data_IF_129044689564
#
_entry.id   IF_129044689564
#
_cell.length_a   1.000
_cell.length_b   1.000
_cell.length_c   1.000
_cell.angle_alpha   90.00
_cell.angle_beta   90.00
_cell.angle_gamma   90.00
#
_symmetry.space_group_name_H-M   'P 1'
#
loop_
_entity.id
_entity.type
_entity.pdbx_description
1 polymer ?
#
# COMPACT_ATOMS: atom_id res chain seq x y z
N UNK A 1 -8.67 22.30 13.77
CA UNK A 1 -9.43 21.22 14.06
C UNK A 1 -9.65 20.34 12.66
N UNK A 2 -9.92 19.43 12.29
CA UNK A 2 -10.66 18.74 11.39
C UNK A 2 -9.50 18.29 9.75
N UNK A 3 -9.46 16.75 9.89
CA UNK A 3 -10.45 15.82 9.38
C UNK A 3 -10.95 16.08 7.96
N UNK A 4 -10.49 14.85 6.72
CA UNK A 4 -10.94 14.17 5.73
C UNK A 4 -10.14 13.62 4.67
N UNK A 5 -8.63 13.80 4.80
CA UNK A 5 -7.74 13.09 3.95
C UNK A 5 -7.95 11.38 4.88
N UNK A 6 -8.19 11.37 5.54
CA UNK A 6 -8.04 10.50 6.98
C UNK A 6 -9.81 9.61 7.27
N UNK A 7 -10.76 9.90 6.85
CA UNK A 7 -12.08 9.97 7.05
C UNK A 7 -12.16 9.07 5.78
N UNK A 8 -11.88 8.59 4.89
CA UNK A 8 -11.96 7.13 3.24
C UNK A 8 -11.14 6.13 3.87
N UNK A 9 -10.03 6.03 4.88
CA UNK A 9 -8.99 5.14 5.26
C UNK A 9 -9.84 4.34 6.66
N UNK A 10 -10.66 5.70 7.36
CA UNK A 10 -10.81 5.33 8.41
C UNK A 10 -12.68 5.09 8.74
N UNK A 11 -13.35 5.47 7.42
CA UNK A 11 -14.63 5.21 7.37
C UNK A 11 -14.15 3.51 6.96
N UNK A 12 -13.17 2.96 6.58
CA UNK A 12 -12.81 1.79 5.50
C UNK A 12 -12.41 0.64 7.14
N UNK A 13 -11.64 1.15 8.08
CA UNK A 13 -11.06 0.62 9.02
C UNK A 13 -12.46 1.03 10.15
N UNK A 14 -12.95 1.91 10.34
CA UNK A 14 -13.71 2.38 11.53
C UNK A 14 -15.75 1.43 11.53
N UNK A 15 -15.67 1.26 10.02
CA UNK A 15 -16.84 0.42 9.93
C UNK A 15 -16.44 -1.06 10.25
N UNK A 16 -15.05 -1.32 9.79
CA UNK A 16 -14.58 -2.54 10.48
C UNK A 16 -14.28 -2.83 11.62
N UNK A 17 -13.76 -1.87 12.59
CA UNK A 17 -13.63 -2.15 14.17
C UNK A 17 -14.43 -1.32 15.56
N UNK A 18 -15.51 -0.46 14.59
CA UNK A 18 -16.70 -0.70 15.80
C UNK A 18 -16.58 0.61 16.74
N UNK A 19 -15.90 1.60 16.16
CA UNK A 19 -15.48 2.93 17.18
C UNK A 19 -16.33 4.17 16.87
N UNK A 20 -16.56 4.63 18.01
CA UNK A 20 -17.88 5.71 17.99
C UNK A 20 -16.75 7.54 17.85
N UNK A 21 -17.92 8.17 16.88
CA UNK A 21 -17.25 9.29 15.90
C UNK A 21 -16.66 10.30 16.98
N UNK A 22 -16.74 10.38 17.98
CA UNK A 22 -16.78 11.40 18.73
C UNK A 22 -15.84 11.99 19.49
N UNK A 23 -14.48 11.45 19.20
CA UNK A 23 -13.04 11.69 19.41
C UNK A 23 -12.19 12.13 18.42
N UNK A 24 -12.75 12.09 17.11
CA UNK A 24 -11.94 11.83 15.91
C UNK A 24 -11.03 12.96 15.82
N UNK A 25 -10.88 14.33 16.30
CA UNK A 25 -10.16 15.22 15.61
C UNK A 25 -9.05 15.79 16.45
N UNK A 26 -8.43 14.57 16.58
CA UNK A 26 -6.89 14.66 16.83
C UNK A 26 -6.04 13.67 16.64
N UNK A 27 -5.90 12.55 16.12
CA UNK A 27 -5.59 11.34 15.03
C UNK A 27 -6.00 11.05 14.43
N UNK A 28 -4.75 10.60 13.60
CA UNK A 28 -5.09 10.29 11.87
C UNK A 28 -4.61 8.48 12.14
N UNK A 29 -5.71 7.86 12.02
CA UNK A 29 -5.98 6.72 11.91
C UNK A 29 -5.83 6.17 10.41
N UNK A 30 -5.82 6.83 9.27
CA UNK A 30 -6.15 6.72 7.99
C UNK A 30 -4.36 6.22 7.85
N UNK A 31 -3.37 7.53 8.21
CA UNK A 31 -2.01 7.05 7.96
C UNK A 31 -1.53 6.25 9.16
N UNK A 32 -2.48 5.64 10.56
CA UNK A 32 -2.19 4.84 11.22
C UNK A 32 -2.33 3.04 10.65
N UNK A 33 -3.50 3.04 9.51
CA UNK A 33 -3.81 2.03 9.22
C UNK A 33 -3.07 1.18 8.40
N UNK A 34 -2.52 2.81 7.01
CA UNK A 34 -1.66 2.47 6.22
C UNK A 34 -0.01 2.21 7.39
N UNK A 35 0.50 3.00 8.18
CA UNK A 35 1.45 2.55 8.37
C UNK A 35 1.47 0.73 8.97
N UNK A 36 0.12 0.63 9.85
CA UNK A 36 0.11 -0.85 10.16
C UNK A 36 -0.09 -1.97 9.30
N UNK A 37 -0.24 -1.64 7.45
CA UNK A 37 -0.15 -2.31 6.43
C UNK A 37 0.98 -1.99 5.72
N UNK A 38 1.89 -1.48 5.99
CA UNK A 38 3.24 -1.10 5.23
C UNK A 38 3.83 -2.11 6.45
N UNK A 39 4.17 -2.32 7.47
CA UNK A 39 4.53 -2.98 8.57
C UNK A 39 4.22 -4.43 8.29
N UNK A 40 2.90 -5.03 8.27
CA UNK A 40 2.82 -6.31 8.14
C UNK A 40 3.28 -6.81 6.59
N UNK A 41 2.94 -5.75 5.34
CA UNK A 41 3.76 -5.93 4.37
C UNK A 41 5.65 -6.53 4.45
N UNK A 42 5.92 -5.80 5.44
CA UNK A 42 7.48 -5.54 5.46
C UNK A 42 7.89 -7.23 6.14
N UNK A 43 6.89 -7.58 7.00
CA UNK A 43 6.95 -8.43 8.12
C UNK A 43 6.37 -10.06 7.14
N UNK A 44 5.85 -10.03 6.30
CA UNK A 44 5.29 -10.72 5.41
C UNK A 44 6.14 -10.87 4.54
N UNK A 45 6.97 -10.18 3.96
CA UNK A 45 7.94 -10.26 3.22
C UNK A 45 9.33 -11.29 3.57
N UNK A 46 9.47 -11.48 4.43
CA UNK A 46 10.79 -12.36 5.03
C UNK A 46 10.32 -13.80 4.65
N UNK A 47 11.25 -14.58 4.79
CA UNK A 47 11.16 -15.84 3.96
C UNK A 47 10.56 -16.89 5.22
N UNK A 48 10.77 -16.57 6.20
CA UNK A 48 10.04 -17.28 7.92
C UNK A 48 9.05 -17.19 8.37
N UNK A 49 7.95 -15.71 7.02
CA UNK A 49 6.52 -15.62 7.40
C UNK A 49 5.59 -16.22 6.71
N UNK A 50 4.99 -16.94 7.68
CA UNK A 50 3.82 -17.84 7.18
C UNK A 50 2.17 -16.92 6.87
N UNK A 51 2.37 -16.41 7.63
CA UNK A 51 0.70 -15.30 8.04
C UNK A 51 1.68 -14.11 8.00
N UNK A 52 -0.30 -13.07 7.33
CA UNK A 52 0.22 -12.15 7.46
C UNK A 52 -1.21 -10.99 8.08
N UNK A 53 -1.16 -10.30 9.01
CA UNK A 53 -1.88 -9.70 10.00
C UNK A 53 -2.04 -7.92 9.43
N UNK A 54 -2.82 -7.25 9.96
CA UNK A 54 -3.41 -6.14 9.68
C UNK A 54 -4.36 -5.77 8.68
N UNK A 55 -4.71 -4.46 8.03
CA UNK A 55 -5.96 -3.95 7.44
C UNK A 55 -5.85 -4.56 6.26
N UNK A 56 -5.68 -6.65 5.75
CA UNK A 56 -6.02 -6.46 4.70
C UNK A 56 -7.30 -6.79 3.84
N UNK A 57 -8.20 -6.11 4.33
CA UNK A 57 -9.57 -5.60 3.53
C UNK A 57 -8.94 -4.47 2.58
N UNK A 58 -8.24 -3.73 3.23
CA UNK A 58 -7.48 -2.81 2.21
C UNK A 58 -6.76 -2.68 1.31
N UNK A 59 -6.20 -4.06 1.53
CA UNK A 59 -4.65 -4.36 0.52
C UNK A 59 -5.60 -5.36 -0.68
N UNK A 60 -6.56 -6.13 -0.34
CA UNK A 60 -7.51 -6.91 -0.99
C UNK A 60 -8.05 -5.59 -2.00
N UNK A 61 -8.91 -4.58 -1.34
CA UNK A 61 -9.56 -3.16 -2.30
C UNK A 61 -8.66 -2.91 -2.99
N UNK A 62 -7.33 -2.37 -2.58
CA UNK A 62 -6.32 -1.65 -3.52
C UNK A 62 -5.94 -2.62 -4.59
N UNK A 63 -5.56 -3.92 -4.43
CA UNK A 63 -5.49 -5.31 -5.37
C UNK A 63 -6.47 -4.75 -6.21
N UNK A 64 -7.73 -5.29 -6.06
CA UNK A 64 -9.04 -5.54 -6.96
C UNK A 64 -9.60 -4.17 -7.91
N UNK A 65 -9.39 -2.67 -7.37
CA UNK A 65 -9.26 -1.59 -7.94
C UNK A 65 -7.83 -1.77 -8.81
N UNK A 66 -7.01 -2.11 -8.93
CA UNK A 66 -5.30 -1.71 -9.63
C UNK A 66 -5.53 -2.75 -10.69
N UNK A 67 -6.13 -3.85 -10.53
CA UNK A 67 -5.82 -5.55 -11.03
C UNK A 67 -7.32 -5.87 -11.24
N UNK A 68 -8.63 -5.12 -12.16
CA UNK A 68 -9.78 -5.50 -12.11
C UNK A 68 -9.90 -6.57 -12.70
N UNK A 69 -9.04 -7.61 -13.65
CA UNK A 69 -8.59 -8.68 -14.25
C UNK A 69 -9.03 -9.48 -12.83
N UNK A 70 -7.73 -9.41 -11.92
CA UNK A 70 -8.09 -10.70 -10.68
C UNK A 70 -9.14 -10.25 -9.77
N UNK A 71 -9.52 -8.94 -10.06
CA UNK A 71 -10.96 -8.62 -9.20
C UNK A 71 -11.98 -9.54 -8.80
N UNK A 72 -12.41 -10.15 -7.62
CA UNK A 72 -14.24 -10.49 -7.95
C UNK A 72 -14.97 -9.63 -8.29
N UNK A 73 -16.39 -10.07 -8.92
CA UNK A 73 -17.35 -9.26 -9.21
C UNK A 73 -17.82 -8.78 -8.04
N UNK A 74 -18.49 -7.24 -8.15
CA UNK A 74 -18.26 -5.86 -7.42
C UNK A 74 -19.75 -6.26 -6.95
N UNK A 75 -20.67 -6.43 -6.15
CA UNK A 75 -21.49 -6.49 -5.46
C UNK A 75 -22.19 -4.82 -5.28
N UNK A 76 -22.05 -3.91 -5.19
CA UNK A 76 -22.02 -3.02 -4.36
C UNK A 76 -20.98 -2.28 -5.21
N UNK A 77 -21.70 -1.52 -6.55
CA UNK A 77 -20.38 -0.97 -7.13
C UNK A 77 -20.16 0.57 -6.93
N UNK A 78 -21.44 1.02 -6.24
CA UNK A 78 -21.82 2.46 -5.40
C UNK A 78 -22.07 2.65 -3.67
N UNK A 79 -20.90 1.47 -3.73
CA UNK A 79 -20.19 1.59 -1.97
C UNK A 79 -19.68 2.43 -1.38
N UNK A 80 -19.93 3.26 -0.80
CA UNK A 80 -18.57 3.56 0.70
C UNK A 80 -18.50 3.29 1.61
N UNK A 81 -17.81 2.50 2.14
CA UNK A 81 -16.38 2.83 1.81
C UNK A 81 -15.86 1.68 0.71
N UNK A 82 -15.11 2.05 -0.16
CA UNK A 82 -14.89 1.49 -1.64
C UNK A 82 -14.70 -0.22 -1.28
N UNK A 83 -13.97 -0.65 -0.40
CA UNK A 83 -13.68 -2.10 -0.16
C UNK A 83 -15.12 -3.13 0.25
N UNK A 84 -16.27 -2.48 0.36
CA UNK A 84 -17.46 -2.71 0.59
C UNK A 84 -17.84 -3.23 -0.65
N UNK A 85 -17.53 -3.04 -1.75
CA UNK A 85 -17.98 -3.75 -3.52
C UNK A 85 -17.82 -4.88 -3.62
N UNK A 86 -16.72 -5.19 -2.59
CA UNK A 86 -16.35 -6.93 -2.75
C UNK A 86 -16.98 -7.24 -1.37
N UNK A 87 -17.37 -6.44 -0.94
CA UNK A 87 -18.10 -7.53 0.62
C UNK A 87 -18.49 -9.02 0.53
N UNK A 88 -18.27 -9.61 1.24
CA UNK A 88 -18.43 -11.47 1.54
C UNK A 88 -18.09 -11.84 0.04
N UNK A 89 -16.54 -11.44 -1.09
CA UNK A 89 -16.54 -11.96 -2.32
C UNK A 89 -16.06 -13.46 -2.15
N UNK A 90 -15.53 -14.13 -0.71
CA UNK A 90 -15.05 -15.79 -0.50
C UNK A 90 -16.56 -16.49 -0.68
N UNK A 91 -17.59 -16.19 -0.53
CA UNK A 91 -18.85 -16.40 -0.38
C UNK A 91 -19.60 -16.60 -1.78
N UNK A 92 -19.69 -15.56 -2.26
CA UNK A 92 -20.21 -15.09 -3.80
C UNK A 92 -19.54 -15.62 -4.77
N UNK A 93 -18.47 -15.59 -4.60
CA UNK A 93 -17.33 -15.90 -6.53
C UNK A 93 -17.07 -16.79 -6.07
N UNK A 94 -17.72 -17.55 -7.66
CA UNK A 94 -17.58 -19.53 -7.99
C UNK A 94 -15.84 -19.10 -8.13
N UNK A 95 -15.60 -18.19 -9.19
CA UNK A 95 -14.11 -18.10 -9.59
C UNK A 95 -13.19 -18.28 -8.58
N UNK A 96 -12.79 -17.58 -7.35
CA UNK A 96 -12.30 -17.45 -6.63
C UNK A 96 -12.33 -18.54 -5.22
N UNK A 97 -13.51 -19.15 -5.13
CA UNK A 97 -13.81 -20.33 -4.49
C UNK A 97 -12.62 -21.47 -5.01
N UNK A 98 -12.32 -21.64 -6.47
CA UNK A 98 -11.93 -22.31 -7.01
C UNK A 98 -10.13 -21.62 -7.38
N UNK A 99 -9.83 -20.97 -7.33
CA UNK A 99 -8.53 -20.62 -7.20
C UNK A 99 -7.40 -20.88 -6.46
N UNK A 100 -7.01 -21.27 -6.88
CA UNK A 100 -5.27 -21.72 -6.60
C UNK A 100 -4.16 -20.69 -6.32
N UNK A 101 -3.06 -20.92 -5.50
CA UNK A 101 -2.59 -20.42 -5.61
C UNK A 101 -1.33 -20.00 -7.25
N UNK A 102 -1.41 -21.43 -7.72
CA UNK A 102 -0.67 -21.27 -9.04
C UNK A 102 -1.67 -20.23 -10.18
N UNK A 103 -2.96 -20.18 -9.50
CA UNK A 103 -3.61 -19.60 -10.96
C UNK A 103 -3.25 -18.12 -10.45
N UNK A 104 -3.38 -17.46 -9.80
CA UNK A 104 -2.35 -15.86 -9.11
C UNK A 104 -1.29 -15.70 -9.43
N UNK A 105 -0.14 -16.86 -9.47
CA UNK A 105 1.09 -16.49 -9.95
C UNK A 105 0.70 -16.37 -11.98
N UNK A 106 0.30 -16.99 -12.18
CA UNK A 106 0.17 -17.36 -13.69
C UNK A 106 -0.36 -15.76 -14.29
N UNK A 107 -1.51 -15.36 -13.62
CA UNK A 107 -2.15 -14.71 -14.19
C UNK A 107 -1.18 -12.91 -13.71
N UNK A 108 0.04 -13.52 -12.46
CA UNK A 108 0.76 -12.38 -12.45
C UNK A 108 1.95 -12.50 -13.73
N UNK A 109 2.18 -13.59 -13.86
CA UNK A 109 3.21 -13.31 -14.75
C UNK A 109 3.08 -13.50 -16.48
N UNK A 110 1.56 -13.71 -16.80
CA UNK A 110 0.60 -13.28 -17.81
C UNK A 110 1.05 -11.97 -18.11
N UNK A 111 0.56 -11.05 -17.11
CA UNK A 111 0.08 -9.62 -16.89
C UNK A 111 1.06 -8.82 -17.90
N UNK A 112 0.38 -8.10 -18.63
CA UNK A 112 0.75 -7.06 -20.11
C UNK A 112 0.85 -5.81 -19.52
N UNK A 113 1.43 -5.05 -20.35
CA UNK A 113 1.27 -3.06 -19.97
C UNK A 113 0.30 -2.64 -20.57
N UNK A 114 -0.49 -1.97 -19.54
CA UNK A 114 -1.16 -0.88 -18.94
C UNK A 114 -2.56 -2.08 -18.49
N UNK A 115 -2.55 -2.81 -17.99
CA UNK A 115 -3.26 -3.80 -17.19
C UNK A 115 -3.14 -3.54 -15.64
N UNK A 116 -2.17 -2.70 -15.46
CA UNK A 116 -2.37 -1.71 -14.27
C UNK A 116 -2.69 -0.60 -14.48
N UNK A 117 -4.19 -0.47 -13.08
CA UNK A 117 -4.47 0.93 -13.05
C UNK A 117 -3.79 1.75 -12.39
N UNK A 118 -3.05 2.61 -13.10
CA UNK A 118 -1.83 3.54 -11.71
C UNK A 118 -2.76 4.76 -11.49
N UNK A 119 -3.51 5.04 -12.06
CA UNK A 119 -4.57 5.81 -11.07
C UNK A 119 -6.00 6.13 -11.31
N UNK A 120 -6.16 4.85 -10.08
CA UNK A 120 -7.27 4.16 -9.65
C UNK A 120 -8.58 5.11 -9.58
N UNK A 121 -8.33 6.11 -9.06
CA UNK A 121 -9.23 7.48 -8.10
C UNK A 121 -9.59 8.50 -9.34
N UNK A 122 -9.18 8.23 -10.77
CA UNK A 122 -9.16 9.08 -11.19
C UNK A 122 -10.65 9.51 -11.58
N UNK A 123 -11.36 11.00 -12.06
CA UNK A 123 -13.09 10.98 -12.05
C UNK A 123 -13.13 10.40 -13.10
N UNK A 124 -12.59 9.60 -14.30
CA UNK A 124 -12.91 8.98 -15.49
C UNK A 124 -13.18 7.49 -14.85
N UNK A 125 -12.79 6.96 -14.33
CA UNK A 125 -13.13 5.49 -13.40
C UNK A 125 -13.39 5.51 -12.28
N UNK A 126 -13.82 6.36 -11.58
CA UNK A 126 -14.76 6.20 -10.55
C UNK A 126 -15.78 7.23 -10.34
N UNK A 127 -17.00 6.69 -10.05
CA UNK A 127 -18.42 7.85 -9.99
C UNK A 127 -18.16 9.21 -9.12
N UNK A 128 -17.86 10.28 -9.19
CA UNK A 128 -17.36 11.27 -7.91
C UNK A 128 -18.44 11.20 -7.01
N UNK A 129 -19.48 11.00 -6.93
CA UNK A 129 -20.36 11.04 -5.77
C UNK A 129 -19.96 9.31 -4.74
N UNK A 130 -19.17 8.34 -5.23
CA UNK A 130 -18.86 7.45 -4.53
C UNK A 130 -18.04 8.01 -3.56
N UNK A 131 -17.02 8.59 -3.29
CA UNK A 131 -16.23 9.28 -2.62
C UNK A 131 -16.61 10.35 -2.03
N UNK A 132 -16.85 10.79 -1.03
CA UNK A 132 -17.26 11.94 -0.18
C UNK A 132 -16.35 13.30 -0.47
N UNK A 133 -17.05 13.96 -1.06
CA UNK A 133 -16.12 15.08 -1.32
C UNK A 133 -15.06 15.84 -0.30
N UNK A 134 -15.14 15.62 1.02
CA UNK A 134 -14.66 16.39 1.98
C UNK A 134 -12.98 14.93 1.97
N UNK A 135 -12.84 13.97 1.22
CA UNK A 135 -12.03 13.12 0.94
C UNK A 135 -10.86 13.62 -0.10
N UNK A 136 -11.49 14.56 -0.98
CA UNK A 136 -10.90 15.07 -1.93
C UNK A 136 -9.79 16.38 -1.28
N UNK A 137 -10.88 17.20 -0.39
CA UNK A 137 -10.35 18.47 0.06
C UNK A 137 -8.56 18.18 0.98
N UNK A 138 -7.79 16.98 1.27
CA UNK A 138 -6.76 17.14 1.39
C UNK A 138 -6.12 16.25 0.66
N UNK A 139 -6.30 15.63 -0.66
CA UNK A 139 -5.76 15.27 -1.89
C UNK A 139 -4.71 15.62 -1.98
N UNK A 140 -4.17 16.74 -1.61
CA UNK A 140 -3.05 17.61 -2.28
C UNK A 140 -2.16 16.93 -1.04
N UNK A 141 -1.84 15.84 0.35
CA UNK A 141 -0.66 14.96 1.20
C UNK A 141 -0.40 13.93 0.28
N UNK A 142 -1.53 13.65 0.13
CA UNK A 142 -1.42 12.35 -0.44
C UNK A 142 -0.21 11.46 -1.26
N UNK A 143 0.53 12.38 -2.22
CA UNK A 143 1.55 12.38 -2.22
C UNK A 143 3.03 12.66 -1.36
N UNK A 144 2.71 13.08 -0.42
CA UNK A 144 3.59 13.22 0.47
C UNK A 144 4.46 12.21 0.92
N UNK A 145 6.44 12.55 0.61
CA UNK A 145 6.92 11.43 1.00
C UNK A 145 7.14 11.83 2.51
N UNK A 146 6.93 11.08 3.34
CA UNK A 146 6.71 11.25 5.06
C UNK A 146 6.59 10.13 5.71
N UNK A 147 6.94 9.92 7.05
CA UNK A 147 7.17 9.12 7.95
C UNK A 147 5.03 9.30 8.31
N UNK A 148 4.67 7.58 8.23
CA UNK A 148 3.35 7.34 8.75
C UNK A 148 3.51 7.40 10.25
N UNK A 149 2.76 8.16 11.17
CA UNK A 149 3.30 7.54 12.67
C UNK A 149 1.62 7.04 13.38
N UNK A 150 1.80 6.28 13.74
CA UNK A 150 0.71 5.45 15.17
C UNK A 150 1.39 5.51 16.35
N UNK A 151 0.54 4.89 16.92
CA UNK A 151 0.49 5.31 18.44
C UNK A 151 1.58 3.27 18.21
N UNK A 152 2.06 2.95 17.79
CA UNK A 152 2.53 1.46 17.94
C UNK A 152 3.68 1.29 16.90
N UNK A 153 3.86 2.07 15.94
CA UNK A 153 4.74 1.75 15.10
C UNK A 153 5.27 3.15 14.04
N UNK A 154 5.95 3.48 13.16
CA UNK A 154 6.65 4.44 12.21
C UNK A 154 7.14 3.55 11.47
N UNK A 155 6.13 3.93 10.28
CA UNK A 155 6.56 3.54 8.70
C UNK A 155 6.87 4.54 7.44
N UNK A 156 7.58 4.24 6.25
CA UNK A 156 7.94 5.47 5.84
C UNK A 156 7.12 5.24 4.19
N UNK A 157 6.16 6.48 3.99
CA UNK A 157 5.65 6.35 2.78
C UNK A 157 6.21 7.41 1.93
N UNK A 158 7.07 6.05 0.88
CA UNK A 158 7.89 6.47 -0.01
C UNK A 158 7.45 7.00 -1.51
N UNK A 159 6.30 7.86 -1.37
CA UNK A 159 5.59 8.37 -2.16
C UNK A 159 6.19 8.59 -3.82
N UNK A 160 7.50 8.78 -3.91
CA UNK A 160 8.33 9.20 -4.56
C UNK A 160 8.70 8.15 -5.44
N UNK A 161 8.71 6.90 -5.04
CA UNK A 161 8.76 5.07 -5.34
C UNK A 161 7.66 4.66 -6.51
N UNK A 162 6.28 5.44 -6.19
CA UNK A 162 5.42 5.12 -6.88
C UNK A 162 4.84 6.03 -7.93
N UNK A 163 5.27 7.30 -8.26
CA UNK A 163 4.69 8.44 -8.33
C UNK A 163 3.46 8.33 -9.51
N UNK A 164 3.33 7.21 -10.24
CA UNK A 164 2.20 7.30 -11.60
C UNK A 164 0.79 6.78 -10.68
N UNK A 165 0.92 6.17 -8.93
CA UNK A 165 -0.02 6.41 -8.93
C UNK A 165 -0.51 7.89 -8.63
N UNK A 166 0.01 8.89 -8.49
CA UNK A 166 -0.61 9.88 -8.47
C UNK A 166 -0.68 10.52 -9.72
N UNK A 167 -0.63 10.14 -10.96
CA UNK A 167 -0.68 10.73 -12.51
C UNK A 167 0.84 11.54 -12.46
N UNK A 168 2.09 10.93 -12.34
CA UNK A 168 3.38 11.79 -12.71
C UNK A 168 4.19 10.68 -13.22
N UNK A 169 5.29 11.00 -13.93
CA UNK A 169 6.47 10.51 -14.42
C UNK A 169 7.10 9.89 -13.38
N UNK A 170 7.43 8.37 -13.44
CA UNK A 170 8.44 7.66 -12.50
C UNK A 170 9.93 8.27 -13.06
N UNK A 171 10.40 9.18 -12.16
CA UNK A 171 12.05 9.15 -12.06
C UNK A 171 12.63 8.46 -11.28
N UNK A 172 14.34 8.54 -11.48
CA UNK A 172 14.62 7.79 -10.00
C UNK A 172 14.42 8.60 -9.00
N UNK A 173 13.73 7.05 -7.85
CA UNK A 173 13.62 8.01 -6.58
C UNK A 173 14.77 7.88 -5.56
N UNK A 174 14.66 8.69 -4.68
CA UNK A 174 15.67 9.27 -3.82
C UNK A 174 16.10 8.08 -2.89
N UNK A 175 17.52 7.77 -2.41
CA UNK A 175 17.78 6.67 -1.23
C UNK A 175 17.25 6.44 -0.26
N UNK A 176 16.95 5.31 0.02
CA UNK A 176 15.77 4.54 0.63
C UNK A 176 16.12 4.87 2.08
N UNK A 177 15.31 5.66 2.75
CA UNK A 177 15.39 6.21 4.36
C UNK A 177 14.84 4.98 5.31
N UNK A 178 16.29 4.59 5.88
CA UNK A 178 16.36 4.12 6.80
C UNK A 178 16.03 4.58 8.83
N UNK A 179 14.70 3.65 8.86
CA UNK A 179 13.49 4.08 10.00
C UNK A 179 14.67 3.96 11.28
N UNK A 180 16.01 3.03 11.38
CA UNK A 180 16.92 2.60 12.28
C UNK A 180 15.59 1.34 12.92
N UNK A 181 16.34 1.83 14.62
CA UNK A 181 15.13 1.31 14.91
C UNK A 181 13.88 1.60 15.57
N UNK A 182 13.51 2.94 14.74
CA UNK A 182 12.20 2.97 14.75
C UNK A 182 10.59 1.51 14.25
N UNK A 183 11.49 1.22 13.17
CA UNK A 183 10.80 0.31 12.73
C UNK A 183 10.53 -0.82 13.61
N UNK A 184 11.63 -1.28 14.18
CA UNK A 184 11.42 -2.34 15.04
C UNK A 184 11.07 -2.62 16.20
N UNK A 185 10.27 -0.95 16.69
CA UNK A 185 10.12 -0.41 18.18
C UNK A 185 8.76 -0.62 18.47
N UNK A 186 8.56 -1.34 18.83
CA UNK A 186 6.96 -1.68 19.15
C UNK A 186 6.12 -1.04 20.32
N UNK A 187 5.74 -0.08 20.35
CA UNK A 187 5.23 0.46 21.93
C UNK A 187 4.53 -0.71 22.71
N UNK A 188 5.08 -1.69 23.80
CA UNK A 188 4.58 -2.08 24.63
C UNK A 188 4.48 -2.11 26.02
N UNK A 189 5.14 -0.42 26.39
CA UNK A 189 5.00 -0.06 27.41
C UNK A 189 3.91 0.80 27.51
N UNK A 190 3.86 1.48 28.73
CA UNK A 190 2.44 2.37 29.17
C UNK A 190 1.83 2.98 28.08
N UNK A 191 0.65 3.09 27.54
CA UNK A 191 -0.23 3.50 26.16
C UNK A 191 -0.18 5.00 26.24
N UNK A 192 0.41 5.77 27.69
CA UNK A 192 0.06 6.92 27.66
C UNK A 192 1.91 7.47 26.95
N UNK A 193 2.77 6.75 26.53
CA UNK A 193 3.77 7.59 26.07
C UNK A 193 3.91 8.73 24.91
N UNK A 194 3.84 10.20 24.99
CA UNK A 194 3.53 10.84 23.95
C UNK A 194 4.89 10.94 22.94
N UNK A 195 5.00 10.49 21.68
CA UNK A 195 5.70 10.36 20.76
C UNK A 195 6.50 11.82 20.09
N UNK A 196 5.39 12.89 20.44
CA UNK A 196 5.66 13.91 20.04
C UNK A 196 6.79 14.62 21.13
N UNK A 197 6.95 14.00 22.66
CA UNK A 197 8.04 14.00 23.90
C UNK A 197 9.02 13.25 23.99
N UNK A 198 8.94 12.33 22.91
CA UNK A 198 10.16 11.12 23.09
C UNK A 198 11.42 11.71 22.54
N UNK A 199 12.90 11.72 22.76
CA UNK A 199 13.84 12.47 21.83
C UNK A 199 13.89 11.03 20.53
N UNK A 200 13.72 10.24 20.92
CA UNK A 200 13.90 9.17 20.19
C UNK A 200 12.92 9.45 18.75
N UNK A 201 11.37 9.87 19.16
CA UNK A 201 9.94 9.91 17.78
C UNK A 201 10.16 11.43 17.84
N UNK A 202 10.71 12.22 18.36
CA UNK A 202 10.33 13.34 18.15
C UNK A 202 10.35 14.37 16.37
N UNK A 203 11.90 13.66 16.08
CA UNK A 203 11.88 14.41 14.56
C UNK A 203 11.07 13.61 13.49
N UNK A 204 10.34 12.64 13.62
CA UNK A 204 9.24 11.57 12.73
C UNK A 204 8.40 12.31 12.78
N UNK A 205 7.73 12.80 14.36
CA UNK A 205 6.64 13.82 13.88
C UNK A 205 6.56 14.99 13.45
N UNK A 206 8.16 15.43 14.04
CA UNK A 206 8.15 17.13 13.36
C UNK A 206 8.56 16.80 11.77
N UNK A 207 8.68 16.12 11.47
CA UNK A 207 8.63 15.50 9.57
C UNK A 207 7.28 15.62 9.02
N UNK A 208 6.21 14.79 9.93
CA UNK A 208 4.73 14.63 9.61
C UNK A 208 4.28 15.89 9.31
N UNK A 209 4.34 16.53 10.69
CA UNK A 209 4.19 18.07 11.00
C UNK A 209 4.23 19.21 9.74
N UNK A 210 5.36 18.50 9.27
CA UNK A 210 5.63 19.64 7.67
C UNK A 210 5.57 18.97 6.60
N UNK A 211 4.37 17.70 6.30
CA UNK A 211 4.58 16.98 5.34
C UNK A 211 4.20 17.62 3.88
N UNK A 212 3.49 19.02 4.56
CA UNK A 212 3.25 20.04 2.96
C UNK A 212 4.30 20.09 2.30
N UNK A 213 5.74 20.13 2.87
CA UNK A 213 6.76 20.36 2.19
C UNK A 213 7.25 19.82 1.38
N UNK A 214 7.02 18.01 1.34
CA UNK A 214 7.33 16.79 0.98
C UNK A 214 6.23 16.46 -0.21
N UNK A 215 5.46 17.08 -0.48
CA UNK A 215 4.16 16.74 -1.70
C UNK A 215 5.09 16.68 -2.57
N UNK A 216 4.92 15.81 -3.63
CA UNK A 216 5.77 15.58 -4.88
C UNK A 216 5.53 17.04 -5.66
N UNK A 217 6.39 16.94 -6.18
CA UNK A 217 6.37 18.27 -7.43
C UNK A 217 6.54 17.23 -8.89
N UNK A 218 6.17 18.03 -9.31
CA UNK A 218 6.23 17.84 -11.46
C UNK A 218 8.16 17.78 -11.26
N UNK A 219 8.12 16.43 -11.90
CA UNK A 219 9.52 17.34 -12.34
C UNK A 219 9.74 18.02 -13.54
N UNK A 220 10.56 19.12 -13.56
CA UNK A 220 10.72 20.64 -14.93
C UNK A 220 11.40 18.93 -15.91
N UNK A 221 10.55 18.81 -17.11
CA UNK A 221 11.30 18.76 -18.35
C UNK A 221 11.88 19.15 -18.82
N UNK A 222 13.61 18.28 -18.79
CA UNK A 222 13.88 18.75 -19.99
C UNK A 222 14.74 17.55 -20.91
N UNK A 223 14.41 16.24 -20.90
CA UNK A 223 15.17 15.35 -21.72
C UNK A 223 14.18 14.16 -22.01
N UNK A 224 14.09 14.05 -23.22
CA UNK A 224 13.39 12.88 -23.74
C UNK A 224 13.16 11.46 -23.10
N UNK A 225 13.63 10.99 -21.75
CA UNK A 225 13.84 9.59 -21.74
C UNK A 225 13.82 9.73 -20.48
N UNK A 226 12.86 9.66 -19.43
CA UNK A 226 12.54 9.42 -17.92
C UNK A 226 12.53 8.00 -17.43
N UNK A 227 11.87 7.19 -18.05
CA UNK A 227 11.67 6.01 -18.54
C UNK A 227 12.86 5.65 -18.66
N UNK A 228 13.61 5.70 -19.95
CA UNK A 228 15.00 4.93 -19.83
C UNK A 228 15.57 5.24 -18.72
N UNK A 229 16.20 5.99 -18.44
CA UNK A 229 16.82 6.06 -17.08
C UNK A 229 15.74 5.36 -15.53
N UNK A 230 15.11 5.60 -15.26
CA UNK A 230 14.19 4.94 -14.27
C UNK A 230 14.35 3.52 -14.73
N UNK A 231 14.38 2.82 -15.54
CA UNK A 231 14.68 1.41 -15.99
C UNK A 231 16.40 1.01 -16.23
N UNK A 232 16.86 1.91 -16.13
CA UNK A 232 18.62 1.74 -16.30
C UNK A 232 18.79 1.07 -14.65
N UNK A 233 18.45 2.53 -13.89
CA UNK A 233 18.80 2.55 -12.08
C UNK A 233 18.10 1.44 -11.74
N UNK A 234 16.25 1.12 -11.95
CA UNK A 234 15.99 -0.20 -11.70
C UNK A 234 16.72 -1.63 -11.70
N UNK A 235 17.07 -1.55 -13.09
CA UNK A 235 17.75 -2.55 -13.13
C UNK A 235 19.50 -2.81 -12.52
N UNK A 236 19.77 -2.21 -12.26
CA UNK A 236 20.94 -2.08 -11.94
C UNK A 236 21.27 -2.58 -10.47
N UNK A 237 20.10 -1.93 -9.73
CA UNK A 237 19.55 -1.68 -8.25
C UNK A 237 18.99 -3.27 -7.59
N UNK A 238 18.27 -3.56 -8.49
CA UNK A 238 17.65 -5.18 -8.54
C UNK A 238 17.68 -5.73 -9.44
N UNK A 239 18.25 -5.96 -10.76
CA UNK A 239 18.60 -7.10 -12.21
C UNK A 239 19.01 -8.13 -11.49
N UNK A 240 19.68 -8.35 -10.04
CA UNK A 240 20.59 -9.73 -10.02
C UNK A 240 19.37 -10.24 -9.15
N UNK A 241 18.40 -9.56 -8.58
CA UNK A 241 16.82 -10.15 -7.88
C UNK A 241 15.73 -10.29 -8.45
N UNK A 242 16.02 -10.00 -9.52
CA UNK A 242 14.87 -10.75 -10.74
C UNK A 242 14.97 -11.50 -11.93
N UNK A 243 16.67 -11.53 -11.82
CA UNK A 243 16.73 -13.31 -12.64
C UNK A 243 16.54 -14.41 -11.29
N UNK A 244 15.06 -14.73 -10.98
CA UNK A 244 14.51 -15.84 -10.75
C UNK A 244 14.42 -17.04 -11.00
N UNK A 245 14.03 -16.83 -12.90
CA UNK A 245 13.87 -17.61 -13.59
C UNK A 245 14.72 -19.15 -14.08
N UNK A 246 16.51 -18.14 -13.80
CA UNK A 246 17.55 -19.16 -14.03
C UNK A 246 17.36 -20.23 -12.51
N UNK A 247 17.02 -20.34 -11.58
CA UNK A 247 17.19 -21.09 -10.38
C UNK A 247 15.99 -22.26 -10.15
N UNK A 248 14.62 -22.29 -10.88
CA UNK A 248 13.97 -23.08 -11.01
C UNK A 248 14.42 -24.64 -11.48
N UNK A 249 15.07 -25.31 -11.07
CA UNK A 249 15.57 -26.38 -12.09
C UNK A 249 16.26 -26.99 -11.46
N UNK A 250 16.60 -27.14 -10.00
CA UNK A 250 17.66 -27.72 -9.17
C UNK A 250 16.60 -28.80 -7.93
N UNK A 251 15.71 -28.78 -7.85
CA UNK A 251 14.62 -29.08 -6.57
C UNK A 251 13.45 -29.75 -7.54
N UNK A 252 13.56 -31.38 -8.13
CA UNK A 252 12.99 -32.30 -8.48
C UNK A 252 13.19 -33.54 -8.98
N UNK A 253 14.46 -33.99 -8.46
CA UNK A 253 14.95 -35.36 -9.33
C UNK A 253 15.17 -36.09 -8.50
N UNK A 254 14.83 -36.54 -6.98
CA UNK A 254 15.28 -37.54 -6.35
C UNK A 254 14.81 -37.71 -5.23
N UNK A 255 13.76 -39.13 -5.77
CA UNK A 255 13.00 -39.33 -4.57
C UNK A 255 11.63 -40.12 -5.06
N UNK A 256 11.49 -41.17 -6.54
CA UNK A 256 11.05 -42.15 -6.80
C UNK A 256 11.22 -42.89 -7.68
N UNK A 257 12.44 -43.91 -7.24
CA UNK A 257 12.56 -45.29 -7.66
C UNK A 257 11.80 -46.11 -6.81
N UNK A 258 11.06 -47.74 -7.16
CA UNK A 258 9.75 -47.85 -6.89
C UNK A 258 10.94 -49.47 -5.84
N UNK A 259 10.02 -50.16 -5.52
CA UNK A 259 10.62 -50.97 -5.03
C UNK A 259 9.68 -52.06 -5.16
N UNK A 260 8.91 -52.78 -5.88
CA UNK A 260 8.28 -54.33 -5.79
C UNK A 260 7.76 -54.69 -4.51
#
# INVERSE_FOLDING_TARGET
MTMSSFEALEAECLHQFGVALRNIIQYSWGSACLAHLYRALCWASRVDCKEIDGPLTLLLGWAWIRLPYLSPVPREPRSFPLANMWRNWERGDRRYRYMKLADFRKAFDEFQEGEFVWVAYAVDRMDPNIIPAEIYMHSVVWSATVPLVSFECIEWHATDRYRRQFGFIQGVPHEERNLDKAHGEVLTDPKNLNWAMAPTHYSWVMHWKNRYRHILSELPMPSQHPLDTYMHWYRGKFGNRLILSNLVGEENDEGNQDLD
#
